data_IF_564938622031
#
_entry.id   IF_564938622031
#
_cell.length_a   1.000
_cell.length_b   1.000
_cell.length_c   1.000
_cell.angle_alpha   90.00
_cell.angle_beta   90.00
_cell.angle_gamma   90.00
#
_symmetry.space_group_name_H-M   'P 1'
#
loop_
_entity.id
_entity.type
_entity.pdbx_description
1 polymer ?
#
# COMPACT_ATOMS: atom_id res chain seq x y z
N UNK A 1 4.26 -4.53 -35.61
CA UNK A 1 5.23 -3.58 -35.00
C UNK A 1 4.34 -2.48 -34.62
N UNK A 2 3.12 -2.73 -33.53
CA UNK A 2 2.49 -1.25 -33.14
C UNK A 2 3.19 -0.41 -33.01
N UNK A 3 3.09 0.82 -33.33
CA UNK A 3 2.93 2.15 -33.56
C UNK A 3 2.80 2.47 -31.40
N UNK A 4 3.97 2.26 -30.62
CA UNK A 4 3.63 2.41 -29.59
C UNK A 4 3.23 3.59 -29.14
N UNK A 5 2.16 3.86 -29.29
CA UNK A 5 0.89 5.03 -29.35
C UNK A 5 1.71 5.83 -28.52
N UNK A 6 2.66 6.99 -28.66
CA UNK A 6 2.96 8.00 -27.79
C UNK A 6 4.07 7.58 -27.21
N UNK A 7 4.23 6.57 -26.78
CA UNK A 7 5.53 5.35 -25.76
C UNK A 7 6.71 5.32 -26.12
N UNK A 8 7.59 5.85 -25.73
CA UNK A 8 9.42 6.06 -25.20
C UNK A 8 9.49 4.87 -24.34
N UNK A 9 10.66 4.13 -24.64
CA UNK A 9 11.05 3.44 -23.77
C UNK A 9 12.49 4.81 -23.28
N UNK A 10 12.56 4.58 -21.94
CA UNK A 10 13.11 5.88 -21.30
C UNK A 10 13.33 5.43 -20.16
N UNK A 11 14.00 6.30 -19.15
CA UNK A 11 15.21 5.86 -17.89
C UNK A 11 14.25 5.97 -16.64
N UNK A 12 14.59 5.47 -15.62
CA UNK A 12 14.17 5.32 -14.12
C UNK A 12 14.13 6.55 -13.86
N UNK A 13 15.26 7.54 -14.27
CA UNK A 13 14.99 9.56 -14.12
C UNK A 13 13.77 10.22 -14.76
N UNK A 14 13.51 9.64 -15.59
CA UNK A 14 11.98 10.07 -16.22
C UNK A 14 10.59 9.22 -15.60
N UNK A 15 10.76 8.04 -14.92
CA UNK A 15 10.17 7.59 -14.45
C UNK A 15 10.13 8.21 -12.83
N UNK A 16 11.13 8.64 -12.58
CA UNK A 16 10.72 9.45 -11.37
C UNK A 16 10.17 10.96 -11.27
N UNK A 17 10.24 11.60 -12.50
CA UNK A 17 10.20 12.17 -12.37
C UNK A 17 8.47 12.60 -12.92
N UNK A 18 7.72 11.77 -13.21
CA UNK A 18 6.79 11.53 -14.18
C UNK A 18 5.99 10.86 -12.02
N UNK A 19 6.69 10.28 -11.85
CA UNK A 19 5.78 9.72 -10.30
C UNK A 19 5.99 10.94 -8.98
N UNK A 20 7.14 11.68 -9.02
CA UNK A 20 7.12 13.28 -8.42
C UNK A 20 6.07 13.99 -9.02
N UNK A 21 5.13 14.36 -10.30
CA UNK A 21 4.24 14.66 -10.86
C UNK A 21 3.10 14.32 -10.55
N UNK A 22 2.90 13.23 -10.80
CA UNK A 22 1.35 12.69 -10.94
C UNK A 22 1.29 11.95 -9.50
N UNK A 23 2.24 11.62 -9.24
CA UNK A 23 1.78 9.97 -7.84
C UNK A 23 1.78 8.84 -8.41
N UNK A 24 1.82 7.90 -7.75
CA UNK A 24 1.46 6.41 -7.78
C UNK A 24 0.92 5.99 -6.59
N UNK A 25 1.06 4.39 -7.07
CA UNK A 25 0.74 3.50 -5.82
C UNK A 25 2.30 3.23 -4.68
N UNK A 26 2.47 2.67 -3.59
CA UNK A 26 3.92 2.35 -2.84
C UNK A 26 5.06 1.16 -3.61
N UNK A 27 3.85 0.33 -4.30
CA UNK A 27 4.54 -0.24 -5.50
C UNK A 27 5.15 -0.10 -6.66
N UNK A 28 4.66 1.41 -6.89
CA UNK A 28 5.24 1.84 -8.05
C UNK A 28 5.76 3.15 -7.63
N UNK A 29 6.51 3.26 -6.68
CA UNK A 29 7.22 3.65 -6.25
C UNK A 29 8.59 4.00 -6.55
N UNK A 30 9.44 4.42 -7.38
CA UNK A 30 10.92 4.58 -7.73
C UNK A 30 11.30 3.57 -6.86
N UNK A 31 11.59 4.26 -5.47
CA UNK A 31 12.58 3.54 -4.51
C UNK A 31 11.76 2.19 -4.22
N UNK A 32 11.18 1.56 -4.41
CA UNK A 32 10.72 0.05 -4.18
C UNK A 32 10.76 -0.54 -5.35
N UNK A 33 10.45 -0.03 -6.96
CA UNK A 33 11.03 -0.40 -8.18
C UNK A 33 12.40 -0.42 -8.10
N UNK A 34 12.94 -0.06 -7.80
CA UNK A 34 14.87 0.14 -7.59
C UNK A 34 14.78 -1.27 -6.72
N UNK A 35 14.62 -0.60 -5.45
CA UNK A 35 14.66 -1.99 -4.40
C UNK A 35 14.42 -3.33 -4.87
N UNK A 36 13.25 -3.42 -5.64
CA UNK A 36 13.10 -4.87 -6.16
C UNK A 36 13.90 -5.36 -7.25
N UNK A 37 13.99 -4.30 -8.48
CA UNK A 37 15.09 -4.76 -9.60
C UNK A 37 16.04 -4.93 -9.58
N UNK A 38 17.01 -4.55 -8.44
CA UNK A 38 18.32 -4.84 -7.70
C UNK A 38 18.54 -6.09 -7.47
N UNK A 39 17.39 -6.85 -7.10
CA UNK A 39 17.75 -8.12 -6.54
C UNK A 39 16.91 -9.19 -7.49
N UNK A 40 16.22 -8.54 -8.56
CA UNK A 40 15.23 -9.79 -9.08
C UNK A 40 15.34 -9.38 -10.50
N UNK A 41 15.78 -10.34 -11.39
CA UNK A 41 15.84 -10.07 -12.73
C UNK A 41 14.77 -10.36 -13.34
N UNK A 42 14.27 -9.18 -13.61
CA UNK A 42 13.01 -9.05 -14.51
C UNK A 42 12.78 -8.35 -15.81
N UNK A 43 13.84 -8.26 -16.74
CA UNK A 43 14.03 -7.73 -18.08
C UNK A 43 13.05 -6.14 -17.91
N UNK A 44 13.41 -5.53 -16.48
CA UNK A 44 12.09 -4.19 -16.50
C UNK A 44 12.82 -3.47 -17.87
N UNK A 45 11.46 -2.31 -18.03
CA UNK A 45 11.86 -1.20 -19.20
C UNK A 45 10.77 -0.38 -19.10
N UNK A 46 11.50 0.93 -18.68
CA UNK A 46 10.53 2.20 -18.37
C UNK A 46 9.78 2.92 -19.22
N UNK A 47 8.56 3.16 -19.56
CA UNK A 47 7.84 3.42 -20.56
C UNK A 47 6.95 5.08 -20.44
N UNK A 48 7.93 5.85 -21.06
CA UNK A 48 7.59 7.62 -20.73
C UNK A 48 6.74 8.06 -21.92
N UNK A 49 5.99 8.76 -21.86
CA UNK A 49 5.03 9.50 -22.78
C UNK A 49 5.07 11.05 -22.60
N UNK A 50 5.36 11.92 -23.88
CA UNK A 50 5.97 13.16 -23.26
C UNK A 50 4.12 14.00 -24.14
N UNK A 51 3.80 15.15 -23.99
CA UNK A 51 3.22 15.99 -24.84
C UNK A 51 4.08 15.88 -25.94
N UNK A 52 3.87 17.63 -27.14
CA UNK A 52 3.92 18.08 -28.18
C UNK A 52 4.96 19.00 -28.05
N UNK A 53 4.98 19.29 -26.54
CA UNK A 53 5.95 20.27 -25.36
C UNK A 53 6.97 19.43 -24.99
N UNK A 54 7.24 18.40 -24.81
CA UNK A 54 8.50 17.80 -24.54
C UNK A 54 8.02 17.47 -22.85
N UNK A 55 6.59 17.87 -22.63
CA UNK A 55 6.66 17.59 -21.15
C UNK A 55 6.57 16.07 -20.88
N UNK A 56 6.55 15.72 -19.40
CA UNK A 56 6.02 13.96 -19.11
C UNK A 56 4.36 14.57 -18.75
N UNK A 57 3.86 13.67 -18.94
CA UNK A 57 2.69 13.22 -19.05
C UNK A 57 1.98 12.23 -18.45
N UNK A 58 2.75 11.10 -18.72
CA UNK A 58 2.97 9.58 -18.17
C UNK A 58 4.43 8.75 -18.22
N UNK A 59 4.15 7.73 -16.99
CA UNK A 59 4.78 7.26 -17.13
C UNK A 59 4.38 5.77 -16.92
N UNK A 60 4.80 4.29 -17.04
CA UNK A 60 4.51 3.14 -16.28
C UNK A 60 5.84 1.98 -16.59
N UNK A 61 6.31 1.26 -15.45
CA UNK A 61 7.27 0.37 -15.82
C UNK A 61 6.81 -1.13 -16.14
N UNK A 62 7.27 -2.02 -17.24
CA UNK A 62 7.19 -3.58 -17.60
C UNK A 62 8.07 -4.47 -16.74
N UNK A 63 7.84 -5.30 -16.61
CA UNK A 63 8.54 -6.58 -15.95
C UNK A 63 7.88 -7.64 -17.07
N UNK A 64 9.08 -8.57 -17.63
CA UNK A 64 9.16 -9.82 -18.38
C UNK A 64 8.25 -8.99 -19.58
N UNK A 65 8.85 -7.84 -20.36
CA UNK A 65 8.39 -6.94 -21.38
C UNK A 65 6.49 -6.34 -21.50
N UNK A 66 5.83 -7.21 -20.90
CA UNK A 66 4.52 -7.23 -21.18
C UNK A 66 3.07 -6.98 -19.78
N UNK A 67 3.59 -7.15 -18.43
CA UNK A 67 3.15 -7.15 -17.71
C UNK A 67 3.07 -5.89 -16.84
N UNK A 68 2.77 -5.10 -16.54
CA UNK A 68 2.74 -3.71 -15.29
C UNK A 68 3.69 -4.32 -14.56
N UNK A 69 5.03 -3.99 -14.03
CA UNK A 69 5.31 -3.65 -12.37
C UNK A 69 4.07 -3.55 -11.38
N UNK A 70 4.44 -4.64 -10.55
CA UNK A 70 3.45 -5.34 -9.50
C UNK A 70 2.63 -6.28 -9.92
N UNK A 71 2.09 -6.79 -11.43
CA UNK A 71 1.62 -7.67 -11.70
C UNK A 71 2.02 -9.18 -10.57
N UNK A 72 0.58 -9.23 -9.69
CA UNK A 72 0.68 -10.42 -8.93
C UNK A 72 0.95 -11.74 -9.08
N UNK A 73 0.55 -12.38 -10.40
CA UNK A 73 1.39 -13.34 -11.00
C UNK A 73 2.65 -13.70 -11.11
N UNK A 74 3.69 -12.34 -10.84
CA UNK A 74 4.69 -12.52 -11.42
C UNK A 74 5.16 -12.18 -9.56
N UNK A 75 4.89 -11.40 -8.87
CA UNK A 75 4.69 -11.09 -7.25
C UNK A 75 4.68 -12.22 -6.71
N UNK A 76 4.08 -13.17 -7.05
CA UNK A 76 3.66 -14.46 -6.17
C UNK A 76 4.74 -15.24 -6.90
N UNK A 77 5.09 -15.68 -8.35
CA UNK A 77 6.15 -16.24 -8.07
C UNK A 77 7.67 -15.93 -7.23
N UNK A 78 7.87 -15.05 -7.24
CA UNK A 78 9.11 -14.66 -6.93
C UNK A 78 9.14 -14.13 -5.06
N UNK A 79 7.87 -14.27 -4.72
CA UNK A 79 7.68 -14.61 -2.80
C UNK A 79 7.73 -13.07 -2.85
N UNK A 80 7.80 -11.86 -3.18
CA UNK A 80 8.03 -10.60 -2.88
C UNK A 80 6.50 -10.13 -2.11
N UNK A 81 5.75 -10.46 -1.51
CA UNK A 81 4.52 -10.42 -0.25
C UNK A 81 5.28 -10.53 0.68
N UNK A 82 6.86 -11.82 0.97
CA UNK A 82 7.52 -11.88 2.12
C UNK A 82 8.13 -10.26 2.36
N UNK A 83 8.29 -9.30 1.46
CA UNK A 83 8.66 -8.15 1.86
C UNK A 83 7.45 -7.21 2.31
N UNK A 84 6.73 -7.45 2.71
CA UNK A 84 5.41 -6.79 2.94
C UNK A 84 5.09 -5.68 2.45
N UNK A 85 4.69 -6.13 1.22
CA UNK A 85 4.50 -5.38 -0.13
C UNK A 85 3.46 -5.39 -0.74
N UNK A 86 2.00 -4.31 -0.44
CA UNK A 86 0.93 -4.84 -1.08
C UNK A 86 0.60 -4.85 -2.71
N UNK A 87 0.86 -6.02 -3.41
CA UNK A 87 0.26 -5.83 -4.64
C UNK A 87 -1.13 -5.95 -5.07
N UNK A 88 -2.10 -5.32 -4.23
CA UNK A 88 -3.41 -5.47 -4.37
C UNK A 88 -3.95 -4.53 -5.22
N UNK A 89 -3.29 -3.03 -5.83
CA UNK A 89 -3.42 -1.57 -6.73
C UNK A 89 -2.43 -1.69 -7.15
N UNK A 90 -2.68 -1.03 -8.46
CA UNK A 90 -1.15 -0.35 -9.27
C UNK A 90 -1.86 1.18 -9.73
N UNK A 91 -1.29 1.92 -9.09
CA UNK A 91 -1.24 3.19 -9.62
C UNK A 91 -0.17 3.90 -10.27
N UNK A 92 -0.20 3.86 -11.84
CA UNK A 92 0.69 4.75 -12.50
C UNK A 92 1.06 6.02 -11.98
N UNK A 93 1.89 6.83 -12.78
CA UNK A 93 2.13 7.70 -12.60
C UNK A 93 1.32 8.42 -13.98
N UNK A 94 0.41 9.27 -14.18
CA UNK A 94 -0.39 9.70 -15.06
C UNK A 94 -1.02 10.68 -14.74
N UNK A 95 -0.61 11.69 -15.84
CA UNK A 95 -1.82 12.60 -15.56
C UNK A 95 -3.20 12.87 -15.56
N UNK A 96 -3.95 13.35 -14.55
CA UNK A 96 -5.20 13.03 -14.51
C UNK A 96 -5.99 13.69 -15.55
N UNK A 97 -5.64 14.77 -16.31
CA UNK A 97 -6.08 15.17 -17.08
C UNK A 97 -6.21 14.98 -18.33
N UNK A 98 -5.56 13.81 -18.46
CA UNK A 98 -5.60 12.63 -20.41
C UNK A 98 -5.95 11.43 -20.14
N UNK A 99 -6.39 10.96 -21.10
CA UNK A 99 -6.60 9.35 -20.79
C UNK A 99 -5.72 8.81 -21.69
N UNK A 100 -5.65 7.59 -21.54
CA UNK A 100 -4.15 6.94 -22.23
C UNK A 100 -4.36 5.36 -22.67
N UNK A 101 -3.45 4.78 -23.90
CA UNK A 101 -4.02 3.56 -24.23
C UNK A 101 -2.43 3.09 -23.25
N UNK A 102 -3.14 1.58 -22.85
CA UNK A 102 -1.27 1.17 -22.00
C UNK A 102 -0.66 -0.14 -22.64
N UNK A 103 0.01 -0.23 -23.45
CA UNK A 103 0.57 -1.61 -24.56
C UNK A 103 0.99 -2.85 -23.05
N UNK A 104 0.82 -2.71 -22.52
CA UNK A 104 0.86 -3.97 -20.93
C UNK A 104 -0.48 -4.46 -20.44
N UNK A 105 0.34 -5.38 -19.80
CA UNK A 105 -1.54 -6.27 -18.95
C UNK A 105 -1.22 -6.03 -17.53
N UNK A 106 -2.37 -5.87 -17.20
CA UNK A 106 -2.48 -5.84 -15.33
C UNK A 106 -3.82 -6.67 -15.37
N UNK A 107 -4.60 -7.35 -14.08
CA UNK A 107 -5.86 -7.22 -13.85
C UNK A 107 -5.68 -6.00 -12.03
N UNK A 108 -4.79 -5.22 -11.82
CA UNK A 108 -4.99 -4.65 -10.90
C UNK A 108 -4.75 -3.23 -10.87
N UNK A 109 -4.88 -2.87 -12.15
CA UNK A 109 -4.80 -1.49 -12.45
C UNK A 109 -6.40 -0.49 -11.45
N UNK A 110 -5.36 0.21 -10.72
CA UNK A 110 -6.75 1.46 -10.24
C UNK A 110 -7.72 2.07 -11.19
N UNK A 111 -8.82 2.32 -10.36
CA UNK A 111 -9.81 2.97 -11.34
C UNK A 111 -9.43 4.60 -10.99
N UNK A 112 -8.16 5.06 -10.37
CA UNK A 112 -7.36 6.59 -10.56
C UNK A 112 -6.67 6.55 -11.99
N UNK A 113 -6.09 5.44 -12.59
CA UNK A 113 -5.57 6.09 -13.91
C UNK A 113 -6.70 6.24 -14.78
N UNK A 114 -6.49 6.89 -15.66
CA UNK A 114 -8.04 6.93 -17.17
C UNK A 114 -6.95 6.14 -18.15
N UNK A 115 -7.10 4.74 -18.17
CA UNK A 115 -6.59 4.42 -19.55
C UNK A 115 -8.20 3.73 -20.29
N UNK A 116 -8.50 4.15 -21.79
CA UNK A 116 -9.05 3.33 -22.29
C UNK A 116 -9.13 1.86 -22.72
N UNK A 117 -8.15 1.15 -22.63
CA UNK A 117 -7.98 -0.26 -22.83
C UNK A 117 -8.37 -1.23 -21.52
N UNK A 118 -8.67 -0.02 -20.53
CA UNK A 118 -8.84 -1.06 -18.69
C UNK A 118 -10.43 -0.99 -18.25
N UNK A 119 -10.83 -1.92 -18.06
CA UNK A 119 -12.18 -2.24 -17.79
C UNK A 119 -12.29 -2.78 -16.75
N UNK A 120 -12.88 -2.68 -15.69
CA UNK A 120 -13.57 -3.31 -14.63
C UNK A 120 -15.01 -4.73 -14.43
N UNK A 121 -15.31 -4.01 -16.00
CA UNK A 121 -16.45 -5.39 -15.97
C UNK A 121 -16.07 -7.13 -16.53
N UNK A 122 -15.07 -6.82 -16.87
CA UNK A 122 -14.04 -7.66 -17.26
C UNK A 122 -13.86 -8.44 -16.73
N UNK A 123 -13.05 -7.57 -15.27
CA UNK A 123 -12.48 -8.05 -14.14
C UNK A 123 -12.71 -9.02 -13.29
N UNK A 124 -13.24 -10.01 -13.58
CA UNK A 124 -13.77 -10.72 -12.56
C UNK A 124 -14.11 -9.93 -11.04
N UNK A 125 -15.22 -9.13 -11.21
CA UNK A 125 -15.16 -8.31 -9.86
C UNK A 125 -14.18 -8.08 -8.73
N UNK A 126 -13.05 -7.85 -9.16
CA UNK A 126 -11.72 -7.90 -8.77
C UNK A 126 -12.08 -6.47 -7.73
N UNK A 127 -11.87 -6.56 -6.17
CA UNK A 127 -11.94 -4.93 -5.40
C UNK A 127 -11.13 -5.29 -4.50
N UNK A 128 -11.09 -4.08 -3.99
CA UNK A 128 -9.99 -3.53 -2.82
C UNK A 128 -10.76 -2.82 -1.87
N UNK A 129 -10.61 -3.10 -0.43
CA UNK A 129 -11.11 -2.13 0.70
C UNK A 129 -10.40 -0.50 1.31
N UNK A 130 -11.13 0.44 0.69
CA UNK A 130 -10.65 1.51 1.01
C UNK A 130 -11.32 1.93 2.21
N UNK A 131 -10.56 2.98 3.14
CA UNK A 131 -10.99 3.15 4.55
C UNK A 131 -12.15 4.46 4.13
N UNK A 132 -13.28 4.43 4.50
CA UNK A 132 -14.13 5.56 4.41
C UNK A 132 -13.92 6.37 5.44
N UNK A 133 -15.25 7.46 5.28
CA UNK A 133 -15.59 8.49 6.41
C UNK A 133 -16.00 8.03 7.46
N UNK A 134 -16.26 8.35 8.85
CA UNK A 134 -16.76 7.70 9.53
C UNK A 134 -17.95 8.52 10.44
N UNK A 135 -18.78 8.63 11.04
CA UNK A 135 -19.71 9.34 11.58
C UNK A 135 -19.20 9.68 12.48
N UNK A 136 -19.58 10.94 13.59
CA UNK A 136 -19.38 10.83 14.86
C UNK A 136 -19.94 10.20 15.71
N UNK A 137 -20.42 9.45 16.11
CA UNK A 137 -20.87 8.16 16.43
C UNK A 137 -19.80 7.27 16.50
N UNK A 138 -19.38 6.97 15.41
CA UNK A 138 -18.84 5.96 15.33
C UNK A 138 -17.26 6.02 15.95
N UNK A 139 -16.67 7.12 15.30
CA UNK A 139 -15.43 7.92 16.15
C UNK A 139 -15.63 7.97 17.40
N UNK A 140 -16.68 8.58 18.03
CA UNK A 140 -16.94 8.28 19.38
C UNK A 140 -16.59 7.00 20.27
N UNK A 141 -17.44 5.66 19.83
CA UNK A 141 -17.21 4.73 19.86
C UNK A 141 -15.66 4.10 20.07
N UNK A 142 -15.09 4.41 19.12
CA UNK A 142 -13.67 3.70 18.56
C UNK A 142 -12.91 4.47 19.90
N UNK A 143 -13.25 5.59 20.34
CA UNK A 143 -12.50 6.69 21.37
C UNK A 143 -12.71 6.14 22.58
N UNK A 144 -13.89 5.94 22.76
CA UNK A 144 -14.21 4.86 24.10
C UNK A 144 -13.43 3.74 24.26
N UNK A 145 -13.31 2.91 23.26
CA UNK A 145 -12.74 1.73 23.26
C UNK A 145 -11.27 1.71 23.90
N UNK A 146 -10.71 2.84 22.92
CA UNK A 146 -9.39 3.30 23.33
C UNK A 146 -9.24 3.60 25.03
N UNK A 147 -10.15 4.82 25.16
CA UNK A 147 -9.66 5.17 26.32
C UNK A 147 -10.15 3.59 27.24
N UNK A 148 -10.72 2.89 26.78
CA UNK A 148 -10.89 1.96 28.43
C UNK A 148 -10.05 0.78 27.99
N UNK A 149 -8.97 0.87 26.73
CA UNK A 149 -7.55 0.01 27.00
C UNK A 149 -6.64 0.74 27.68
N UNK A 150 -7.02 2.42 27.76
CA UNK A 150 -5.66 3.17 28.04
C UNK A 150 -5.87 2.79 29.81
N UNK A 151 -7.38 3.18 30.12
CA UNK A 151 -7.64 3.09 31.93
C UNK A 151 -7.09 1.70 32.32
N UNK A 152 -6.99 0.33 31.98
CA UNK A 152 -6.67 -0.86 32.00
C UNK A 152 -4.81 -0.45 32.21
N UNK A 153 -4.58 0.54 32.03
CA UNK A 153 -3.09 0.04 32.03
C UNK A 153 -2.17 0.24 30.20
N UNK A 154 -3.17 0.48 29.61
CA UNK A 154 -3.05 0.53 27.88
C UNK A 154 -1.97 1.97 27.71
N UNK A 155 -1.12 1.61 26.95
CA UNK A 155 -0.81 2.82 25.87
C UNK A 155 -0.44 2.57 24.29
N UNK A 156 -0.64 3.79 23.72
CA UNK A 156 -0.23 3.80 22.23
C UNK A 156 1.17 4.69 21.62
N UNK A 157 2.25 3.42 21.10
CA UNK A 157 3.31 4.15 20.95
C UNK A 157 3.80 4.29 19.26
N UNK A 158 3.86 5.58 18.84
CA UNK A 158 4.23 5.16 17.36
C UNK A 158 5.60 4.85 16.72
N UNK A 159 5.48 3.86 15.95
CA UNK A 159 6.54 3.18 15.17
C UNK A 159 7.91 4.00 15.07
N UNK A 160 7.48 5.58 14.73
CA UNK A 160 8.67 6.44 14.76
C UNK A 160 10.01 6.12 16.05
N UNK A 161 9.06 5.85 17.38
CA UNK A 161 10.18 5.69 18.39
C UNK A 161 10.55 4.72 18.65
N UNK A 162 11.14 3.65 17.51
CA UNK A 162 11.82 2.39 17.35
C UNK A 162 13.09 2.84 16.27
N UNK A 163 13.87 2.15 16.54
CA UNK A 163 14.81 1.38 15.41
C UNK A 163 14.12 0.44 14.36
N UNK A 164 14.60 0.20 13.27
CA UNK A 164 14.22 -0.71 12.73
C UNK A 164 14.40 -2.23 13.46
N UNK A 165 15.70 -2.24 13.97
CA UNK A 165 15.27 -3.36 14.26
C UNK A 165 14.55 -4.18 16.05
N UNK A 166 14.36 -3.16 16.82
CA UNK A 166 13.13 -2.98 17.77
C UNK A 166 11.61 -3.26 17.03
N UNK A 167 11.29 -2.77 16.06
CA UNK A 167 10.14 -2.66 15.87
C UNK A 167 9.83 -3.88 14.82
N UNK A 168 10.63 -4.23 14.14
CA UNK A 168 10.75 -6.06 13.92
C UNK A 168 10.66 -7.04 14.58
N UNK A 169 11.66 -6.86 15.42
CA UNK A 169 11.28 -8.20 16.57
C UNK A 169 10.05 -7.47 17.41
N UNK A 170 9.57 -6.77 17.75
CA UNK A 170 8.19 -6.47 18.60
C UNK A 170 7.12 -7.10 17.13
N UNK A 171 7.44 -6.87 15.91
CA UNK A 171 6.49 -7.14 14.94
C UNK A 171 6.33 -8.81 15.34
N UNK A 172 7.33 -9.53 15.30
CA UNK A 172 7.56 -10.77 14.87
C UNK A 172 6.82 -11.72 15.99
N UNK A 173 6.98 -11.23 17.26
CA UNK A 173 6.59 -11.79 18.48
C UNK A 173 5.17 -11.81 18.60
N UNK A 174 4.66 -10.54 18.57
CA UNK A 174 3.40 -10.60 18.16
C UNK A 174 2.45 -10.97 16.98
N UNK A 175 3.14 -11.62 15.87
CA UNK A 175 3.12 -12.40 14.75
C UNK A 175 2.89 -13.58 15.00
N UNK A 176 3.84 -14.04 15.78
CA UNK A 176 3.94 -15.64 16.35
C UNK A 176 2.67 -16.06 17.17
N UNK A 177 2.68 -14.95 18.22
CA UNK A 177 1.40 -15.24 19.42
C UNK A 177 0.29 -15.11 18.68
N UNK A 178 -0.06 -15.16 17.38
CA UNK A 178 -1.36 -14.90 16.66
C UNK A 178 -1.24 -15.62 15.66
N UNK A 179 -0.20 -16.21 15.18
CA UNK A 179 -0.28 -16.95 13.86
C UNK A 179 0.31 -18.68 14.06
N UNK A 180 1.00 -18.63 15.00
CA UNK A 180 1.38 -19.74 15.52
C UNK A 180 2.77 -19.80 14.83
N UNK A 181 3.21 -18.73 14.06
CA UNK A 181 4.16 -19.03 13.10
C UNK A 181 5.04 -17.61 12.80
N UNK A 182 6.37 -18.25 12.75
CA UNK A 182 7.43 -16.49 12.50
C UNK A 182 7.07 -15.69 11.35
N UNK A 183 6.77 -14.21 11.63
CA UNK A 183 6.83 -13.78 9.80
C UNK A 183 7.80 -13.87 9.12
N UNK A 184 8.52 -12.94 8.30
CA UNK A 184 9.12 -13.36 6.92
C UNK A 184 10.33 -12.08 7.44
N UNK A 185 11.35 -12.19 8.71
CA UNK A 185 11.89 -11.05 9.61
C UNK A 185 12.76 -10.69 8.58
N UNK A 186 13.77 -11.79 8.01
CA UNK A 186 15.07 -11.37 7.38
C UNK A 186 14.53 -10.43 6.47
N UNK A 187 13.10 -10.43 5.33
CA UNK A 187 13.12 -10.06 4.34
C UNK A 187 12.66 -8.17 4.90
N UNK A 188 11.94 -8.32 5.62
CA UNK A 188 11.17 -7.48 6.53
C UNK A 188 12.40 -6.14 6.88
N UNK A 189 13.55 -6.90 7.33
CA UNK A 189 14.61 -6.17 8.06
C UNK A 189 15.54 -5.91 6.96
N UNK A 190 15.37 -6.52 5.93
CA UNK A 190 15.95 -5.87 4.71
C UNK A 190 15.79 -4.75 3.70
N UNK A 191 14.36 -4.35 3.82
CA UNK A 191 13.69 -3.76 2.73
C UNK A 191 13.54 -2.39 4.00
N UNK A 192 13.50 -2.37 5.15
CA UNK A 192 13.13 -1.57 6.12
C UNK A 192 14.76 -0.85 6.24
N UNK A 193 15.72 -1.37 6.23
CA UNK A 193 17.20 -1.20 6.48
C UNK A 193 17.10 0.08 5.35
N UNK A 194 16.93 -0.05 4.11
CA UNK A 194 16.83 0.62 3.18
C UNK A 194 15.74 2.15 2.93
N UNK A 195 14.77 1.41 3.58
CA UNK A 195 13.48 2.38 3.16
C UNK A 195 12.84 2.16 4.70
N UNK A 196 13.41 3.18 5.68
CA UNK A 196 12.98 2.92 7.28
C UNK A 196 11.56 3.81 7.59
N UNK A 197 11.29 4.59 6.27
CA UNK A 197 10.35 5.74 6.73
C UNK A 197 8.85 4.68 6.05
N UNK A 198 9.76 3.93 5.21
CA UNK A 198 8.20 2.79 5.00
C UNK A 198 6.86 2.99 5.80
N UNK A 199 7.97 2.46 6.83
CA UNK A 199 6.37 2.10 7.93
C UNK A 199 6.10 3.21 8.35
N UNK A 200 4.36 2.98 8.75
CA UNK A 200 3.73 3.67 9.70
C UNK A 200 2.97 3.13 10.75
N UNK A 201 2.27 3.76 11.75
CA UNK A 201 1.39 3.71 12.66
C UNK A 201 1.55 3.26 14.33
N UNK A 202 1.26 2.75 15.09
CA UNK A 202 1.35 2.23 16.35
C UNK A 202 1.29 1.20 16.77
N UNK A 203 2.20 0.67 17.58
CA UNK A 203 2.21 -0.32 18.95
C UNK A 203 1.24 -0.35 19.69
N UNK A 204 0.43 -1.28 20.23
CA UNK A 204 -0.58 -1.09 21.57
C UNK A 204 0.40 -1.74 22.32
N UNK A 205 0.65 -0.90 23.96
CA UNK A 205 1.07 -2.17 24.69
C UNK A 205 -0.05 -2.27 25.93
N UNK A 206 0.55 -2.98 26.71
CA UNK A 206 -0.04 -3.22 27.88
C UNK A 206 1.16 -3.64 28.81
N UNK A 207 0.69 -3.20 30.24
CA UNK A 207 1.63 -3.96 31.75
C UNK A 207 3.17 -4.01 31.06
N UNK A 208 3.73 -2.97 30.23
CA UNK A 208 5.02 -2.95 29.89
C UNK A 208 5.25 -3.83 28.82
N UNK A 209 4.84 -4.35 28.01
CA UNK A 209 4.86 -5.47 27.11
C UNK A 209 4.17 -5.27 26.18
N UNK A 210 3.92 -5.09 24.72
CA UNK A 210 3.67 -5.09 23.26
C UNK A 210 2.43 -6.08 22.86
N UNK A 211 1.28 -5.84 22.81
CA UNK A 211 -0.11 -6.84 22.59
C UNK A 211 -0.80 -6.56 21.42
N UNK A 212 -0.21 -5.59 20.58
CA UNK A 212 -0.99 -5.85 19.01
C UNK A 212 -0.58 -4.92 18.31
N UNK A 213 -0.35 -4.57 17.17
CA UNK A 213 0.10 -3.62 15.89
C UNK A 213 -0.51 -4.01 14.60
N UNK A 214 -0.86 -3.43 13.68
CA UNK A 214 -0.92 -3.45 12.72
C UNK A 214 0.27 -3.14 11.86
N UNK A 215 1.01 -3.95 10.62
CA UNK A 215 1.93 -3.72 9.61
C UNK A 215 1.30 -3.09 8.85
N UNK A 216 1.77 -1.69 8.60
CA UNK A 216 1.42 -0.95 7.59
C UNK A 216 2.32 0.01 7.07
N UNK A 217 1.95 0.12 5.95
CA UNK A 217 2.99 0.88 4.89
C UNK A 217 2.46 2.21 4.74
N UNK A 218 3.59 3.27 4.02
CA UNK A 218 2.77 4.09 3.72
C UNK A 218 3.83 4.61 2.53
N UNK A 219 3.73 5.74 1.60
CA UNK A 219 4.47 6.32 0.56
C UNK A 219 3.71 7.20 0.23
N UNK A 220 4.40 8.90 0.30
CA UNK A 220 3.32 10.25 -0.42
C UNK A 220 3.30 10.13 -1.40
N UNK A 221 2.51 11.06 -2.14
CA UNK A 221 2.08 11.17 -3.77
C UNK A 221 2.01 12.71 -3.59
N UNK A 222 2.37 13.81 -4.94
CA UNK A 222 1.72 15.12 -4.59
C UNK A 222 0.37 15.33 -4.16
N UNK A 223 -0.82 14.40 -4.23
CA UNK A 223 -2.14 14.79 -4.25
C UNK A 223 -2.98 13.88 -2.98
N UNK A 224 -2.07 12.58 -2.96
CA UNK A 224 -2.78 11.95 -2.15
C UNK A 224 -1.34 11.08 -0.96
N UNK A 225 -2.03 10.16 0.13
CA UNK A 225 -1.15 9.70 0.45
C UNK A 225 -1.27 8.00 0.43
N UNK A 226 -0.98 7.01 0.08
CA UNK A 226 -1.03 5.44 -0.35
C UNK A 226 -0.77 5.35 1.56
N UNK A 227 -1.85 4.35 1.92
CA UNK A 227 -1.42 3.44 3.17
C UNK A 227 -2.08 1.93 3.01
N UNK A 228 -1.32 1.22 2.65
CA UNK A 228 -1.49 -0.35 3.08
C UNK A 228 -1.08 -0.91 3.66
N UNK A 229 -2.54 -1.67 4.54
CA UNK A 229 -2.38 -2.77 5.95
C UNK A 229 -2.16 -3.85 5.41
N UNK A 230 -1.00 -4.66 5.46
CA UNK A 230 -1.00 -5.60 5.66
C UNK A 230 -1.50 -6.86 5.90
N UNK A 231 -1.06 -7.05 7.27
CA UNK A 231 -1.05 -8.16 8.18
C UNK A 231 -0.99 -7.54 9.49
N UNK A 232 -1.52 -8.40 10.56
CA UNK A 232 -1.23 -7.52 12.12
C UNK A 232 -0.85 -8.68 13.08
N UNK A 233 0.37 -8.32 13.64
CA UNK A 233 0.41 -9.12 14.90
C UNK A 233 -0.16 -8.54 16.44
N UNK A 234 -0.77 -9.54 16.94
CA UNK A 234 -1.54 -9.86 18.47
C UNK A 234 -1.27 -10.99 19.49
N UNK A 235 -1.44 -10.49 20.70
CA UNK A 235 -1.39 -11.34 21.87
C UNK A 235 -2.95 -12.05 22.10
N UNK A 236 -3.20 -13.10 22.16
CA UNK A 236 -4.15 -13.61 21.89
C UNK A 236 -4.67 -13.94 23.44
N UNK A 237 -4.74 -13.76 24.43
CA UNK A 237 -4.56 -13.75 25.86
C UNK A 237 -5.41 -12.58 26.22
N UNK A 238 -5.67 -11.72 25.41
CA UNK A 238 -6.90 -10.24 26.01
C UNK A 238 -7.93 -10.33 24.66
N UNK A 239 -8.77 -11.63 24.74
CA UNK A 239 -9.98 -11.07 24.33
C UNK A 239 -10.89 -10.12 24.27
N UNK A 240 -11.09 -9.65 25.34
CA UNK A 240 -12.01 -8.65 25.53
C UNK A 240 -11.60 -7.35 26.09
N UNK A 241 -10.73 -7.06 24.94
CA UNK A 241 -10.05 -5.70 24.85
C UNK A 241 -10.25 -5.19 23.65
N UNK A 242 -11.08 -5.82 22.94
CA UNK A 242 -11.26 -5.52 21.04
C UNK A 242 -9.38 -5.03 20.64
N UNK A 243 -8.27 -5.68 20.96
CA UNK A 243 -6.90 -5.23 20.50
C UNK A 243 -6.78 -4.98 18.81
N UNK A 244 -7.56 -5.45 18.54
CA UNK A 244 -7.28 -5.55 16.35
C UNK A 244 -8.38 -4.06 16.14
N UNK A 245 -9.30 -4.29 16.46
CA UNK A 245 -10.23 -2.57 16.42
C UNK A 245 -9.66 -1.47 16.61
N UNK A 246 -8.74 -1.59 18.21
CA UNK A 246 -8.01 -0.28 18.47
C UNK A 246 -7.07 0.00 17.72
N UNK A 247 -5.82 -1.29 17.53
CA UNK A 247 -4.59 -0.74 16.45
C UNK A 247 -5.62 -0.68 15.16
N UNK A 248 -6.40 -1.04 14.82
CA UNK A 248 -6.90 -0.34 13.32
C UNK A 248 -7.05 0.79 13.67
N UNK A 249 -8.10 1.43 14.55
CA UNK A 249 -8.83 2.20 14.83
C UNK A 249 -7.61 3.63 14.87
N UNK A 250 -6.44 3.62 15.77
CA UNK A 250 -5.06 4.59 15.94
C UNK A 250 -4.04 4.59 14.64
N UNK A 251 -4.50 4.00 13.88
CA UNK A 251 -3.82 3.77 12.69
C UNK A 251 -4.45 4.52 11.26
N UNK A 252 -5.74 4.51 11.61
CA UNK A 252 -6.96 5.18 10.58
C UNK A 252 -7.21 6.54 10.68
N UNK A 253 -7.04 6.89 12.61
CA UNK A 253 -7.10 8.20 12.67
C UNK A 253 -6.00 8.88 12.62
N UNK A 254 -4.70 8.15 12.64
CA UNK A 254 -3.76 9.40 12.39
C UNK A 254 -3.40 9.35 11.01
N UNK A 255 -3.71 8.18 9.85
CA UNK A 255 -3.50 8.67 8.58
C UNK A 255 -4.40 9.47 8.22
N UNK A 256 -5.48 9.42 8.62
CA UNK A 256 -6.50 10.59 8.16
C UNK A 256 -6.37 11.82 8.55
N UNK A 257 -5.69 12.40 9.69
CA UNK A 257 -5.11 13.05 10.72
C UNK A 257 -3.46 13.97 9.75
N UNK A 258 -3.04 13.04 9.53
CA UNK A 258 -1.43 12.79 9.00
C UNK A 258 -1.85 13.70 7.35
N UNK A 259 -3.05 13.05 6.47
CA UNK A 259 -3.79 13.75 5.44
C UNK A 259 -4.10 14.88 5.42
N UNK A 260 -5.03 15.11 6.64
CA UNK A 260 -5.75 16.37 7.07
C UNK A 260 -4.73 17.81 6.86
N UNK A 261 -4.01 17.75 7.53
CA UNK A 261 -3.01 18.33 7.87
C UNK A 261 -2.13 19.32 6.61
N UNK A 262 -2.41 18.37 5.45
CA UNK A 262 -1.43 18.41 4.79
C UNK A 262 -1.93 18.71 3.35
N UNK A 263 -3.69 18.43 3.35
CA UNK A 263 -4.42 18.74 2.39
C UNK A 263 -4.32 17.88 1.17
N UNK A 264 -4.18 16.30 1.98
CA UNK A 264 -3.63 15.40 0.70
C UNK A 264 -5.13 14.85 0.89
N UNK A 265 -5.33 13.71 -0.27
CA UNK A 265 -6.16 12.85 -0.27
C UNK A 265 -6.16 11.26 0.39
N UNK A 266 -6.35 10.55 1.31
CA UNK A 266 -6.31 9.63 1.74
C UNK A 266 -6.61 7.92 1.39
N UNK A 267 -5.55 7.61 0.88
CA UNK A 267 -5.60 6.45 0.47
C UNK A 267 -5.27 5.26 1.23
N UNK A 268 -6.17 4.53 2.11
CA UNK A 268 -5.96 3.59 2.94
C UNK A 268 -6.46 2.44 2.39
N UNK A 269 -5.64 1.31 2.55
CA UNK A 269 -6.04 0.21 1.68
C UNK A 269 -6.30 -1.00 2.43
N UNK A 270 -7.27 -1.55 2.83
CA UNK A 270 -7.44 -2.87 4.14
C UNK A 270 -6.76 -4.46 2.84
N UNK A 271 -6.25 -3.89 2.11
CA UNK A 271 -6.18 -4.96 0.89
C UNK A 271 -7.69 -5.49 0.54
N UNK A 272 -7.50 -6.95 -0.17
CA UNK A 272 -9.06 -7.51 -0.73
C UNK A 272 -9.81 -7.55 -0.08
N UNK A 273 -11.78 -7.57 -0.36
CA UNK A 273 -12.83 -8.03 0.39
C UNK A 273 -12.73 -8.96 1.14
N UNK A 274 -12.06 -10.12 1.60
CA UNK A 274 -11.53 -11.22 2.20
C UNK A 274 -12.56 -11.50 3.39
N UNK A 275 -12.43 -11.13 4.10
CA UNK A 275 -13.40 -10.87 5.63
C UNK A 275 -14.05 -9.76 5.87
N UNK A 276 -15.68 -9.94 6.15
CA UNK A 276 -16.58 -9.24 6.67
C UNK A 276 -15.99 -7.50 7.58
N UNK A 277 -15.27 -8.26 8.40
CA UNK A 277 -15.14 -6.98 9.74
C UNK A 277 -14.34 -5.80 8.81
N UNK A 278 -13.66 -5.72 7.42
CA UNK A 278 -13.42 -4.55 6.52
C UNK A 278 -14.56 -3.73 6.31
N UNK A 279 -15.68 -4.27 6.33
CA UNK A 279 -16.97 -3.16 5.74
C UNK A 279 -16.84 -2.25 6.95
N UNK A 280 -16.78 -2.43 7.99
CA UNK A 280 -16.62 -1.89 9.30
C UNK A 280 -15.64 -0.15 8.91
N UNK A 281 -14.81 -0.67 8.49
CA UNK A 281 -13.94 0.16 7.79
C UNK A 281 -13.64 0.66 6.61
N UNK A 282 -14.20 0.28 5.33
CA UNK A 282 -13.51 0.46 4.64
C UNK A 282 -15.12 0.49 3.31
N UNK A 283 -15.26 1.21 2.51
CA UNK A 283 -16.07 1.02 1.26
C UNK A 283 -15.06 0.13 0.31
N UNK A 284 -15.69 -0.85 -0.49
CA UNK A 284 -15.04 -1.29 -1.81
C UNK A 284 -14.88 -0.30 -3.18
N UNK A 285 -13.92 -0.80 -3.54
CA UNK A 285 -13.46 0.28 -5.00
C UNK A 285 -13.09 -1.31 -5.67
N UNK A 286 -13.40 -1.19 -7.28
CA UNK A 286 -13.31 -1.78 -8.27
C UNK A 286 -11.71 -1.59 -9.03
N UNK A 287 -11.41 -2.47 -9.60
CA UNK A 287 -9.59 -2.67 -10.31
C UNK A 287 -9.95 -2.60 -11.81
N UNK A 288 -9.42 -2.82 -12.86
CA UNK A 288 -9.62 -2.60 -14.20
C UNK A 288 -8.63 -3.53 -14.17
N UNK A 289 -8.89 -4.26 -15.21
CA UNK A 289 -8.23 -5.37 -16.36
C UNK A 289 -7.85 -4.65 -17.77
N UNK A 290 -6.09 -4.27 -17.48
CA UNK A 290 -5.94 -4.03 -19.06
C UNK A 290 -5.96 -4.85 -19.96
N UNK A 291 -6.76 -4.69 -20.99
CA UNK A 291 -6.65 -5.73 -22.48
C UNK A 291 -5.52 -5.14 -23.28
N UNK A 292 -4.34 -5.99 -22.68
CA UNK A 292 -3.18 -5.68 -24.40
C UNK A 292 -3.61 -6.18 -25.24
N UNK A 293 -3.49 -5.62 -26.76
CA UNK A 293 -3.77 -5.87 -28.03
C UNK A 293 -2.19 -6.13 -28.42
#
# INVERSE_FOLDING_TARGET
MFFKMGWRQGSAIEYQEAYNKFGGSIITSPEILNFIHTRFDLDEKFYIKKDKDNQIIGAFCTWHDNFLAGEQKITHKLGLYRYMLNFDEIILPLSPDKTFFIPASSKFLSNKNRVINAFSKINAHREICLVKSFSKKTISTRNRELNRFIKKGGSVINVSEYSVDEIIDIYDELYFKRRNAHSTKKEIKEILSILPDLMFGNVLWLENKPVAMQYVIKKDSPNWVCFDYINSGMDMNYPDLSLGTIAAWVNVRDAIRYTEERGLELRFCFGRPTFDYKERWCKRSSLQRIVAI
#
